data_IF_630873298158
#
_entry.id   IF_630873298158
#
_cell.length_a   1.000
_cell.length_b   1.000
_cell.length_c   1.000
_cell.angle_alpha   90.00
_cell.angle_beta   90.00
_cell.angle_gamma   90.00
#
_symmetry.space_group_name_H-M   'P 1'
#
loop_
_entity.id
_entity.type
_entity.pdbx_description
1 polymer ?
#
# COMPACT_ATOMS: atom_id res chain seq x y z
N UNK A 1 -20.44 50.16 16.67
CA UNK A 1 -19.52 50.14 15.00
C UNK A 1 -19.77 48.95 14.70
N UNK A 2 -20.22 48.63 13.14
CA UNK A 2 -20.12 46.94 12.99
C UNK A 2 -19.03 46.96 11.64
N UNK A 3 -18.22 46.19 12.50
CA UNK A 3 -17.11 45.79 11.42
C UNK A 3 -17.63 45.02 10.26
N UNK A 4 -16.90 45.41 9.21
CA UNK A 4 -17.42 44.82 7.81
C UNK A 4 -16.62 43.68 7.31
N UNK A 5 -17.57 42.57 7.05
CA UNK A 5 -16.92 41.38 6.47
C UNK A 5 -15.51 40.96 5.84
N UNK A 6 -15.18 42.14 5.22
CA UNK A 6 -13.46 42.31 4.59
C UNK A 6 -12.38 42.26 6.37
N UNK A 7 -12.99 43.39 7.31
CA UNK A 7 -12.50 43.43 8.91
C UNK A 7 -11.86 42.33 9.15
N UNK A 8 -12.61 41.41 9.33
CA UNK A 8 -12.80 40.16 9.70
C UNK A 8 -12.32 39.07 9.41
N UNK A 9 -12.03 38.87 8.23
CA UNK A 9 -11.15 37.79 7.78
C UNK A 9 -9.89 38.26 7.33
N UNK A 10 -9.86 39.80 7.49
CA UNK A 10 -8.36 40.04 7.98
C UNK A 10 -7.89 39.93 9.14
N UNK A 11 -8.66 40.21 10.07
CA UNK A 11 -8.01 39.37 11.43
C UNK A 11 -8.11 38.18 11.76
N UNK A 12 -8.65 37.27 11.30
CA UNK A 12 -8.61 35.74 11.07
C UNK A 12 -7.19 35.73 10.96
N UNK A 13 -6.98 36.25 9.23
CA UNK A 13 -5.29 35.76 9.07
C UNK A 13 -3.99 36.11 9.75
N UNK A 14 -4.19 37.11 10.33
CA UNK A 14 -3.11 38.07 11.30
C UNK A 14 -2.82 37.44 12.66
N UNK A 15 -3.67 36.34 12.89
CA UNK A 15 -3.52 35.64 14.08
C UNK A 15 -2.82 34.55 14.06
N UNK A 16 -2.89 34.02 13.09
CA UNK A 16 -2.24 32.39 12.42
C UNK A 16 -0.71 32.33 12.03
N UNK A 17 -0.22 33.40 12.21
CA UNK A 17 1.64 33.46 11.37
C UNK A 17 2.50 34.26 12.46
N UNK A 18 2.20 34.39 13.98
CA UNK A 18 3.36 35.22 14.53
C UNK A 18 3.17 34.44 15.90
N UNK A 19 3.01 33.15 15.97
CA UNK A 19 3.32 32.54 17.56
C UNK A 19 4.04 31.23 17.25
N UNK A 20 5.04 31.11 17.19
CA UNK A 20 6.04 29.85 17.75
C UNK A 20 7.56 30.05 16.78
N UNK A 21 8.41 31.04 17.19
CA UNK A 21 9.26 31.27 17.36
C UNK A 21 10.36 30.42 18.63
N UNK A 22 11.34 29.24 17.73
CA UNK A 22 12.31 28.48 17.97
C UNK A 22 11.91 27.86 19.60
N UNK A 23 12.19 26.53 20.31
CA UNK A 23 12.89 25.73 20.71
C UNK A 23 13.04 24.65 20.38
N UNK A 24 14.17 24.08 19.75
CA UNK A 24 15.33 23.31 20.70
C UNK A 24 14.86 21.73 20.78
N UNK A 25 15.93 21.10 20.73
CA UNK A 25 16.20 19.49 20.85
C UNK A 25 15.85 18.93 21.81
N UNK A 26 15.03 17.89 21.87
CA UNK A 26 14.86 16.69 22.96
C UNK A 26 14.45 15.68 22.24
N UNK A 27 14.97 14.94 21.27
CA UNK A 27 14.37 13.39 20.56
C UNK A 27 14.70 12.29 21.61
N UNK A 28 13.29 12.55 22.34
CA UNK A 28 12.63 11.44 22.71
C UNK A 28 11.84 10.26 22.18
N UNK A 29 12.64 9.49 21.02
CA UNK A 29 12.31 8.40 20.51
C UNK A 29 12.61 7.36 21.59
N UNK A 30 11.40 6.88 21.86
CA UNK A 30 11.26 5.63 22.76
C UNK A 30 11.34 4.69 21.50
N UNK A 31 12.42 4.42 20.95
CA UNK A 31 12.44 2.91 19.89
C UNK A 31 11.99 2.07 20.60
N UNK A 32 10.97 1.36 20.58
CA UNK A 32 10.35 0.21 21.02
C UNK A 32 9.40 -0.70 19.78
N UNK A 33 10.24 0.00 18.60
CA UNK A 33 9.53 -1.22 17.69
C UNK A 33 10.73 -2.30 17.76
N UNK A 34 10.03 -3.37 17.46
CA UNK A 34 11.35 -4.91 17.09
C UNK A 34 11.15 -4.76 16.12
N UNK A 35 12.47 -4.55 15.24
CA UNK A 35 13.26 -4.66 14.05
C UNK A 35 13.79 -6.22 14.01
N UNK A 36 13.42 -6.90 14.76
CA UNK A 36 14.38 -8.42 15.22
C UNK A 36 13.40 -9.24 14.37
N UNK A 37 13.20 -9.06 12.93
CA UNK A 37 12.27 -10.13 12.09
C UNK A 37 12.69 -10.56 10.90
N UNK A 38 13.88 -9.70 10.31
CA UNK A 38 14.44 -9.43 8.92
C UNK A 38 15.53 -9.17 8.81
N UNK A 39 16.93 -9.18 9.84
CA UNK A 39 18.16 -8.57 9.88
C UNK A 39 18.59 -9.80 9.74
N UNK A 40 18.59 -11.33 8.84
CA UNK A 40 19.64 -12.10 8.60
C UNK A 40 19.58 -12.19 7.22
N UNK A 41 19.67 -11.61 6.58
CA UNK A 41 20.02 -11.96 4.74
C UNK A 41 21.42 -11.46 4.67
N UNK A 42 22.40 -12.12 5.11
CA UNK A 42 24.01 -11.92 5.04
C UNK A 42 23.71 -12.39 3.66
N UNK A 43 24.43 -11.36 2.67
CA UNK A 43 24.42 -11.25 1.30
C UNK A 43 25.99 -11.60 1.19
N UNK A 44 27.07 -13.34 1.39
CA UNK A 44 27.76 -13.01 1.79
C UNK A 44 28.22 -13.41 -0.69
N UNK A 45 29.29 -12.74 -0.74
CA UNK A 45 29.89 -12.46 -1.62
C UNK A 45 30.49 -13.59 -2.39
N UNK A 46 30.13 -14.16 -4.00
CA UNK A 46 31.27 -14.74 -4.51
C UNK A 46 31.26 -16.15 -3.94
N UNK A 47 30.84 -17.54 -5.25
CA UNK A 47 31.44 -18.43 -5.81
C UNK A 47 30.67 -18.51 -7.25
N UNK A 48 31.33 -18.72 -8.10
CA UNK A 48 30.84 -19.10 -9.22
C UNK A 48 30.75 -20.77 -9.84
N UNK A 49 29.75 -21.49 -9.52
CA UNK A 49 30.07 -22.79 -10.04
C UNK A 49 28.53 -22.88 -10.66
N UNK A 50 28.08 -23.74 -11.58
CA UNK A 50 27.43 -24.96 -11.70
C UNK A 50 25.89 -24.47 -12.14
N UNK A 51 25.14 -24.30 -13.60
CA UNK A 51 24.38 -25.01 -14.31
C UNK A 51 23.39 -26.26 -13.75
N UNK A 52 23.17 -26.41 -12.25
CA UNK A 52 22.47 -26.97 -11.83
C UNK A 52 21.11 -26.53 -11.92
N UNK A 53 19.89 -27.07 -12.79
CA UNK A 53 18.32 -26.63 -12.83
C UNK A 53 17.50 -27.25 -11.70
N UNK A 54 17.81 -26.19 -10.84
CA UNK A 54 16.81 -26.51 -9.06
C UNK A 54 15.45 -27.00 -9.66
N UNK A 55 15.23 -28.35 -10.13
CA UNK A 55 14.12 -28.48 -10.42
C UNK A 55 13.24 -28.36 -8.84
N UNK A 56 11.95 -27.14 -9.28
CA UNK A 56 11.56 -26.70 -8.39
C UNK A 56 10.34 -27.35 -7.48
N UNK A 57 10.81 -28.44 -6.52
CA UNK A 57 10.62 -29.46 -5.90
C UNK A 57 9.39 -29.15 -5.05
N UNK A 58 8.54 -27.60 -5.34
CA UNK A 58 7.17 -27.35 -4.40
C UNK A 58 5.93 -27.82 -4.68
N UNK A 59 5.84 -28.55 -5.85
CA UNK A 59 4.68 -28.60 -6.93
C UNK A 59 3.55 -29.51 -6.50
N UNK A 60 3.93 -30.57 -5.44
CA UNK A 60 3.49 -31.86 -5.41
C UNK A 60 1.84 -31.80 -4.46
N UNK A 61 1.82 -30.93 -3.74
CA UNK A 61 0.89 -30.43 -2.68
C UNK A 61 0.30 -28.65 -2.78
N UNK A 62 0.16 -28.51 -3.63
CA UNK A 62 -0.61 -27.13 -4.10
C UNK A 62 -2.20 -27.30 -4.09
N UNK A 63 -2.36 -27.24 -3.13
CA UNK A 63 -3.69 -27.53 -2.65
C UNK A 63 -4.78 -26.40 -3.36
N UNK A 64 -5.09 -26.22 -4.28
CA UNK A 64 -5.87 -25.54 -5.08
C UNK A 64 -7.07 -25.10 -4.03
N UNK A 65 -6.90 -24.80 -3.18
CA UNK A 65 -8.47 -23.72 -2.50
C UNK A 65 -9.26 -23.40 -3.36
N UNK A 66 -10.77 -24.52 -3.84
CA UNK A 66 -11.41 -23.06 -4.47
C UNK A 66 -11.81 -22.26 -3.63
N UNK A 67 -11.70 -21.23 -3.97
CA UNK A 67 -11.90 -20.14 -3.87
C UNK A 67 -13.25 -19.95 -4.58
N UNK A 68 -14.50 -19.99 -4.13
CA UNK A 68 -15.84 -19.14 -4.47
C UNK A 68 -15.76 -18.44 -4.62
N UNK A 69 -16.05 -17.79 -5.62
CA UNK A 69 -16.54 -16.46 -6.15
C UNK A 69 -17.57 -15.83 -4.93
N UNK A 70 -16.95 -14.84 -4.17
CA UNK A 70 -17.82 -14.53 -3.51
C UNK A 70 -18.72 -13.38 -4.02
N UNK A 71 -20.11 -13.74 -3.61
CA UNK A 71 -21.06 -12.86 -4.06
C UNK A 71 -21.66 -11.47 -2.96
N UNK A 72 -20.39 -10.19 -3.30
CA UNK A 72 -20.53 -9.30 -3.10
C UNK A 72 -20.88 -8.41 -3.93
N UNK A 73 -21.75 -6.77 -3.33
CA UNK A 73 -22.38 -5.62 -3.97
C UNK A 73 -21.12 -5.02 -3.01
N UNK A 74 -20.34 -4.65 -4.44
CA UNK A 74 -19.45 -3.62 -4.26
C UNK A 74 -20.11 -2.17 -3.81
N UNK A 75 -19.51 -1.57 -2.51
CA UNK A 75 -20.41 0.12 -2.27
C UNK A 75 -19.26 0.86 -2.80
N UNK A 76 -19.61 2.39 -3.13
CA UNK A 76 -19.33 3.67 -3.85
C UNK A 76 -17.72 3.81 -3.77
N UNK A 77 -17.21 3.49 -2.64
CA UNK A 77 -15.63 3.48 -2.26
C UNK A 77 -15.13 2.18 -2.79
N UNK A 78 -15.62 1.31 -2.68
CA UNK A 78 -15.09 0.12 -3.21
C UNK A 78 -14.77 -0.13 -4.53
N UNK A 79 -15.72 0.24 -5.28
CA UNK A 79 -15.90 0.55 -6.71
C UNK A 79 -14.86 1.47 -6.96
N UNK A 80 -14.72 2.77 -6.38
CA UNK A 80 -13.83 3.49 -6.89
C UNK A 80 -12.46 2.87 -6.05
N UNK A 81 -11.87 2.64 -5.59
CA UNK A 81 -10.63 1.45 -5.32
C UNK A 81 -10.21 0.85 -6.04
N UNK A 82 -11.98 -0.39 -6.86
CA UNK A 82 -11.25 -1.01 -7.86
C UNK A 82 -11.08 -0.46 -9.18
N UNK A 83 -11.28 -0.14 -9.02
CA UNK A 83 -11.12 1.37 -10.79
C UNK A 83 -9.76 2.00 -10.92
N UNK A 84 -9.71 2.77 -9.68
CA UNK A 84 -8.16 2.56 -9.32
C UNK A 84 -7.38 1.64 -9.35
N UNK A 85 -7.15 0.95 -9.28
CA UNK A 85 -6.12 -0.51 -9.45
C UNK A 85 -6.45 -1.24 -11.01
N UNK A 86 -7.49 -0.75 -11.28
CA UNK A 86 -7.59 -1.57 -12.73
C UNK A 86 -7.91 -0.62 -14.12
N UNK A 87 -7.07 0.73 -13.50
CA UNK A 87 -6.74 1.77 -14.57
C UNK A 87 -4.80 1.37 -14.33
N UNK A 88 -4.61 0.73 -13.42
CA UNK A 88 -2.83 0.42 -13.49
C UNK A 88 -2.43 -0.71 -13.84
N UNK A 89 -3.52 -1.32 -13.71
CA UNK A 89 -3.21 -3.58 -13.94
C UNK A 89 -3.34 -3.33 -15.74
N UNK A 90 -2.73 -4.11 -16.31
CA UNK A 90 -2.63 -4.49 -17.71
C UNK A 90 -3.93 -5.14 -17.75
N UNK A 91 -4.40 -4.89 -19.05
CA UNK A 91 -5.43 -5.70 -19.42
C UNK A 91 -5.82 -7.17 -19.05
N UNK A 92 -4.68 -7.98 -19.06
CA UNK A 92 -4.99 -9.50 -18.97
C UNK A 92 -4.96 -9.59 -17.33
N UNK A 93 -4.86 -8.83 -16.71
CA UNK A 93 -4.35 -8.80 -15.05
C UNK A 93 -5.91 -7.90 -14.01
N UNK A 94 -7.01 -7.60 -14.86
CA UNK A 94 -7.63 -6.86 -14.49
C UNK A 94 -8.54 -7.39 -13.53
N UNK A 95 -9.45 -7.15 -12.87
CA UNK A 95 -10.56 -7.50 -11.78
C UNK A 95 -11.85 -7.54 -12.40
N UNK A 96 -12.65 -8.09 -13.02
CA UNK A 96 -13.68 -7.95 -13.63
C UNK A 96 -14.32 -8.92 -12.98
N UNK A 97 -15.99 -8.22 -12.45
CA UNK A 97 -16.98 -9.03 -12.03
C UNK A 97 -16.99 -9.16 -10.63
N UNK A 98 -16.72 -10.82 -10.83
CA UNK A 98 -16.77 -11.40 -9.75
C UNK A 98 -14.81 -12.15 -9.00
N UNK A 99 -14.55 -11.35 -8.26
CA UNK A 99 -12.91 -11.83 -8.30
C UNK A 99 -12.73 -12.20 -6.70
N UNK A 100 -11.59 -13.15 -6.42
CA UNK A 100 -11.03 -14.30 -5.68
C UNK A 100 -10.20 -13.24 -4.59
N UNK A 101 -9.87 -13.45 -3.20
CA UNK A 101 -8.94 -13.04 -2.48
C UNK A 101 -7.42 -13.06 -3.08
N UNK A 102 -7.46 -14.50 -3.98
CA UNK A 102 -5.95 -14.77 -4.16
C UNK A 102 -5.93 -13.94 -5.44
N UNK A 103 -6.95 -13.33 -5.97
CA UNK A 103 -6.81 -12.81 -7.44
C UNK A 103 -6.18 -11.12 -6.89
N UNK A 104 -7.00 -11.33 -5.39
CA UNK A 104 -6.55 -9.15 -5.31
C UNK A 104 -5.62 -9.35 -5.01
N UNK A 105 -4.65 -10.23 -4.06
CA UNK A 105 -3.45 -10.16 -3.83
C UNK A 105 -3.01 -10.54 -4.42
N UNK A 106 -2.92 -11.25 -5.33
CA UNK A 106 -1.85 -11.28 -7.29
C UNK A 106 -1.77 -10.40 -7.45
N UNK A 107 -2.53 -9.24 -8.08
CA UNK A 107 -3.13 -8.07 -8.36
C UNK A 107 -2.39 -6.84 -7.26
N UNK A 108 -2.44 -6.94 -6.47
CA UNK A 108 -1.63 -5.84 -5.11
C UNK A 108 -0.25 -6.59 -5.65
N UNK A 109 0.17 -7.80 -5.07
CA UNK A 109 1.95 -7.73 -5.33
C UNK A 109 2.41 -7.46 -6.58
N UNK A 110 1.69 -7.96 -7.64
CA UNK A 110 2.38 -7.32 -9.35
C UNK A 110 2.43 -5.63 -9.03
N UNK A 111 1.40 -5.20 -8.74
CA UNK A 111 1.64 -3.16 -8.49
C UNK A 111 2.39 -2.79 -7.61
N UNK A 112 2.24 -3.65 -6.35
CA UNK A 112 3.43 -3.18 -4.77
C UNK A 112 4.85 -3.43 -5.59
N UNK A 113 5.57 -4.52 -6.47
CA UNK A 113 6.79 -4.46 -7.58
C UNK A 113 6.79 -3.30 -8.15
N UNK A 114 5.99 -2.85 -8.80
CA UNK A 114 6.13 -1.86 -9.51
C UNK A 114 6.12 -0.46 -9.38
N UNK A 115 5.18 0.10 -7.81
CA UNK A 115 5.36 1.19 -7.18
C UNK A 115 6.25 0.91 -6.09
N UNK A 116 7.01 0.37 -5.55
CA UNK A 116 8.01 0.17 -4.72
C UNK A 116 8.94 1.37 -3.98
N UNK A 117 8.83 2.02 -3.02
CA UNK A 117 9.72 2.99 -3.76
C UNK A 117 11.56 2.70 -3.37
N UNK A 118 11.53 1.20 -3.05
CA UNK A 118 13.31 1.14 -3.36
C UNK A 118 13.40 0.54 -4.83
N UNK A 119 12.55 0.66 -5.31
CA UNK A 119 12.48 0.00 -6.82
C UNK A 119 12.56 1.11 -7.50
N UNK A 120 12.42 2.43 -7.17
CA UNK A 120 11.73 4.03 -7.56
C UNK A 120 10.88 4.28 -7.90
N UNK A 121 10.14 3.52 -7.55
CA UNK A 121 8.22 4.23 -7.36
C UNK A 121 8.12 5.07 -6.34
N UNK A 122 6.98 6.11 -6.44
CA UNK A 122 6.87 7.27 -5.69
C UNK A 122 5.95 6.73 -3.92
N UNK A 123 6.46 7.35 -3.17
CA UNK A 123 5.78 6.86 -1.95
C UNK A 123 4.66 7.13 -2.00
N UNK A 124 3.97 8.09 -2.65
CA UNK A 124 2.35 8.45 -2.58
C UNK A 124 1.50 7.66 -3.28
N UNK A 125 1.90 6.90 -4.21
CA UNK A 125 1.53 6.21 -4.94
C UNK A 125 1.31 4.51 -4.63
N UNK A 126 2.58 4.13 -3.71
CA UNK A 126 2.33 3.02 -2.84
C UNK A 126 1.80 3.10 -1.39
N UNK A 127 1.53 4.27 -0.95
CA UNK A 127 0.16 4.44 -0.01
C UNK A 127 -1.21 4.13 -0.51
N UNK A 128 -1.29 4.76 -1.53
CA UNK A 128 -2.75 4.78 -2.48
C UNK A 128 -3.11 3.43 -2.61
N UNK A 129 -2.09 2.66 -3.51
CA UNK A 129 -1.90 1.24 -3.69
C UNK A 129 -2.69 0.42 -2.43
N UNK A 130 -2.19 0.80 -1.12
CA UNK A 130 -1.86 -0.09 0.12
C UNK A 130 -3.47 0.11 0.54
N UNK A 131 -3.85 1.38 0.43
CA UNK A 131 -5.44 2.20 0.49
C UNK A 131 -6.38 0.97 -0.01
N UNK A 132 -6.56 1.19 -1.23
CA UNK A 132 -6.52 0.43 -1.87
C UNK A 132 -7.24 -1.24 -1.48
N UNK A 133 -5.94 -1.35 -0.95
CA UNK A 133 -6.10 -2.94 -1.32
C UNK A 133 -6.66 -3.49 0.04
N UNK A 134 -6.39 -2.63 1.29
CA UNK A 134 -6.66 -2.42 2.06
C UNK A 134 -8.88 -2.75 2.39
N UNK A 135 -8.90 -1.55 2.07
CA UNK A 135 -10.58 -1.49 1.33
C UNK A 135 -11.03 -2.63 0.95
N UNK A 136 -10.56 -3.41 -0.27
CA UNK A 136 -11.15 -4.81 -1.19
C UNK A 136 -10.79 -5.55 -0.10
N UNK A 137 -9.89 -5.58 0.59
CA UNK A 137 -9.51 -6.90 1.34
C UNK A 137 -10.19 -7.44 2.53
N UNK A 138 -11.39 -6.09 2.78
CA UNK A 138 -12.51 -6.12 4.21
C UNK A 138 -13.36 -7.10 3.56
N UNK A 139 -13.72 -7.57 1.77
CA UNK A 139 -14.59 -8.29 1.61
C UNK A 139 -14.25 -9.41 1.47
N UNK A 140 -13.35 -9.80 1.46
CA UNK A 140 -12.86 -11.35 2.45
C UNK A 140 -12.60 -12.35 3.39
N UNK A 141 -12.60 -11.14 4.65
CA UNK A 141 -12.82 -11.54 5.74
C UNK A 141 -14.04 -11.80 6.10
N UNK A 142 -14.50 -13.41 6.19
CA UNK A 142 -15.53 -13.77 6.56
C UNK A 142 -15.19 -13.99 7.88
#
# INVERSE_FOLDING_TARGET
>A
MTKTFSEILSDQLSQNTCENSVESVASHFSSGMDYAYFSELKFARTQPFSSGSLANSRSKYRMHVPEKPIDYILETHQKAALNWLNQRLSPDHRLIGRFSAYQLKTAFRRLAKASHPDLGGTPESFRELMSCFKVLSKLFHV
#
